data_IF_824247887064
#
_entry.id   IF_824247887064
#
_cell.length_a   1.000
_cell.length_b   1.000
_cell.length_c   1.000
_cell.angle_alpha   90.00
_cell.angle_beta   90.00
_cell.angle_gamma   90.00
#
_symmetry.space_group_name_H-M   'P 1'
#
loop_
_entity.id
_entity.type
_entity.pdbx_description
1 polymer ?
#
# COMPACT_ATOMS: atom_id res chain seq x y z
N UNK A 1 -11.17 15.89 -19.44
CA UNK A 1 -10.51 15.26 -18.58
C UNK A 1 -10.76 14.33 -17.92
N UNK A 2 -10.20 13.42 -18.09
CA UNK A 2 -10.86 12.27 -17.30
C UNK A 2 -9.64 12.77 -15.64
N UNK A 3 -10.64 12.66 -14.66
CA UNK A 3 -10.36 12.53 -12.95
C UNK A 3 -9.51 11.45 -12.87
N UNK A 4 -8.16 11.60 -13.12
CA UNK A 4 -7.39 9.87 -12.78
C UNK A 4 -7.41 9.57 -11.13
N UNK A 5 -7.78 8.96 -10.09
CA UNK A 5 -7.32 9.04 -8.88
C UNK A 5 -6.11 8.19 -8.71
N UNK A 6 -4.97 8.17 -8.05
CA UNK A 6 -4.20 7.71 -7.77
C UNK A 6 -4.08 7.38 -6.48
N UNK A 7 -4.64 5.70 -6.18
CA UNK A 7 -4.29 4.81 -4.90
C UNK A 7 -2.78 4.72 -4.83
N UNK A 8 -2.49 4.58 -3.17
CA UNK A 8 -1.23 4.46 -2.94
C UNK A 8 -1.04 4.51 -1.69
N UNK A 9 -0.16 3.16 -1.40
CA UNK A 9 1.08 3.34 0.34
C UNK A 9 1.95 3.85 0.08
N UNK A 10 2.23 4.37 1.24
CA UNK A 10 3.72 4.30 1.92
C UNK A 10 4.20 3.34 2.88
N UNK A 11 5.34 2.98 3.07
CA UNK A 11 5.87 2.07 3.99
C UNK A 11 7.01 2.94 4.81
N UNK A 12 6.99 2.58 5.96
CA UNK A 12 8.14 2.88 6.92
C UNK A 12 9.01 1.62 6.92
N UNK A 13 10.36 1.62 6.00
CA UNK A 13 11.17 0.91 6.35
C UNK A 13 12.55 1.34 7.57
N UNK A 14 13.08 0.01 7.97
CA UNK A 14 14.16 0.49 8.72
C UNK A 14 15.41 1.41 7.75
N UNK A 15 16.35 1.95 8.44
CA UNK A 15 17.10 2.20 7.45
C UNK A 15 18.28 1.24 6.60
N UNK A 16 18.83 0.31 7.57
CA UNK A 16 19.67 -0.83 6.44
C UNK A 16 18.28 -1.07 5.48
N UNK A 17 17.45 -1.29 5.22
CA UNK A 17 16.28 -2.01 4.64
C UNK A 17 15.92 -0.82 3.23
N UNK A 18 15.89 0.23 3.95
CA UNK A 18 15.96 1.48 2.99
C UNK A 18 17.23 1.79 1.86
N UNK A 19 18.46 1.78 2.71
CA UNK A 19 19.49 1.81 2.06
C UNK A 19 19.56 0.70 0.87
N UNK A 20 19.61 -0.40 1.49
CA UNK A 20 19.67 -1.53 0.53
C UNK A 20 18.83 -1.34 -0.89
N UNK A 21 17.29 -1.10 -0.42
CA UNK A 21 16.70 -0.99 -1.69
C UNK A 21 16.94 -0.19 -2.70
N UNK A 22 17.39 1.07 -2.08
CA UNK A 22 17.91 2.20 -2.63
C UNK A 22 19.19 2.26 -3.50
N UNK A 23 19.62 1.69 -2.89
CA UNK A 23 21.33 1.00 -3.43
C UNK A 23 21.25 -0.18 -4.50
N UNK A 24 20.66 -0.46 -4.78
CA UNK A 24 19.86 -1.61 -5.67
C UNK A 24 19.22 -1.23 -6.50
N UNK A 25 18.31 -0.18 -6.72
CA UNK A 25 17.41 0.28 -7.47
C UNK A 25 17.85 0.89 -8.95
N UNK A 26 18.69 1.07 -9.07
CA UNK A 26 19.65 1.54 -10.77
C UNK A 26 19.59 0.16 -11.12
N UNK A 27 20.22 -0.93 -10.71
CA UNK A 27 19.80 -2.23 -11.44
C UNK A 27 18.34 -2.88 -12.25
N UNK A 28 17.51 -2.50 -11.71
CA UNK A 28 16.54 -3.10 -11.46
C UNK A 28 16.21 -4.59 -12.03
N UNK A 29 17.22 -5.19 -11.06
CA UNK A 29 17.15 -6.91 -10.81
C UNK A 29 16.58 -6.80 -9.21
N UNK A 30 15.94 -6.33 -8.72
CA UNK A 30 15.60 -6.22 -7.04
C UNK A 30 14.53 -7.20 -6.80
N UNK A 31 14.11 -8.59 -7.71
CA UNK A 31 13.61 -9.81 -6.95
C UNK A 31 14.74 -10.57 -6.60
N UNK A 32 15.59 -10.24 -6.90
CA UNK A 32 16.97 -11.01 -6.24
C UNK A 32 17.38 -10.79 -4.69
N UNK A 33 16.51 -9.58 -4.59
CA UNK A 33 16.81 -9.14 -2.51
C UNK A 33 15.72 -10.32 -1.93
N UNK A 34 15.88 -10.30 -0.63
CA UNK A 34 14.92 -10.55 0.19
C UNK A 34 13.68 -10.05 0.68
N UNK A 35 12.77 -10.70 0.86
CA UNK A 35 11.45 -9.74 1.35
C UNK A 35 11.68 -8.97 2.25
N UNK A 36 11.33 -8.07 2.26
CA UNK A 36 11.70 -6.75 3.36
C UNK A 36 10.24 -6.51 4.26
N UNK A 37 10.60 -6.04 5.44
CA UNK A 37 10.02 -6.16 6.58
C UNK A 37 9.35 -4.48 6.97
N UNK A 38 8.40 -4.28 7.06
CA UNK A 38 8.11 -2.67 7.64
C UNK A 38 6.75 -2.13 7.79
N UNK A 39 6.63 -1.22 7.99
CA UNK A 39 4.60 -1.01 8.52
C UNK A 39 4.19 -0.21 7.51
N UNK A 40 2.86 0.13 7.78
CA UNK A 40 2.29 0.65 6.68
C UNK A 40 2.43 2.11 7.09
N UNK A 41 2.60 3.53 6.48
CA UNK A 41 2.48 4.82 6.92
C UNK A 41 1.81 5.33 6.86
N UNK A 42 0.43 5.12 5.79
CA UNK A 42 -0.96 5.51 5.90
C UNK A 42 -1.85 5.45 6.87
N UNK A 43 -2.21 6.61 7.68
CA UNK A 43 -3.50 6.54 7.82
C UNK A 43 -4.57 5.71 7.22
N UNK A 44 -5.20 4.60 7.21
CA UNK A 44 -6.18 4.01 6.70
C UNK A 44 -7.44 4.67 7.63
N UNK A 45 -8.28 5.11 7.21
CA UNK A 45 -9.78 5.47 7.89
C UNK A 45 -10.49 3.85 8.09
N UNK A 46 -10.70 3.55 9.32
CA UNK A 46 -11.65 2.34 9.54
C UNK A 46 -10.66 1.34 10.05
N UNK A 47 -8.99 1.58 10.01
CA UNK A 47 -8.46 0.90 10.28
C UNK A 47 -7.35 1.04 11.09
N UNK A 48 -7.43 1.63 12.09
CA UNK A 48 -6.76 2.12 13.37
C UNK A 48 -5.64 1.15 13.79
N UNK A 49 -4.04 1.75 14.00
CA UNK A 49 -3.04 1.02 14.27
C UNK A 49 -2.15 1.47 13.55
N UNK A 50 -0.98 0.44 14.25
CA UNK A 50 0.41 -0.15 13.22
C UNK A 50 0.23 -0.99 12.57
N UNK A 51 0.43 -1.21 11.39
CA UNK A 51 0.18 -2.40 10.53
C UNK A 51 1.34 -2.75 9.69
N UNK A 52 1.94 -3.97 10.72
CA UNK A 52 3.31 -5.04 10.29
C UNK A 52 2.75 -5.20 8.68
N UNK A 53 3.61 -5.10 7.17
CA UNK A 53 3.89 -5.32 6.46
C UNK A 53 5.22 -5.91 5.61
N UNK A 54 5.01 -7.06 4.90
CA UNK A 54 5.77 -7.57 4.09
C UNK A 54 6.17 -6.42 2.48
N UNK A 55 6.95 -6.88 1.59
CA UNK A 55 7.54 -5.78 0.97
C UNK A 55 8.13 -6.73 0.02
N UNK A 56 7.85 -7.28 -0.94
CA UNK A 56 8.44 -8.25 -2.18
C UNK A 56 9.23 -7.19 -3.20
N UNK A 57 10.31 -7.28 -3.07
CA UNK A 57 10.50 -6.44 -4.59
C UNK A 57 10.41 -7.00 -5.63
N UNK A 58 10.56 -5.78 -6.82
CA UNK A 58 9.78 -6.69 -8.52
C UNK A 58 10.86 -5.80 -9.20
N UNK A 59 11.69 -7.01 -10.24
CA UNK A 59 12.29 -6.37 -11.10
C UNK A 59 11.70 -5.63 -12.35
N UNK A 60 12.36 -4.59 -13.25
CA UNK A 60 12.10 -3.67 -14.33
C UNK A 60 12.26 -2.68 -13.83
N UNK A 61 12.18 -1.88 -12.69
CA UNK A 61 12.36 -0.66 -11.55
C UNK A 61 10.25 -0.60 -11.16
N UNK A 62 9.89 -1.66 -11.70
CA UNK A 62 8.66 -1.65 -11.18
C UNK A 62 8.29 -1.31 -9.15
N UNK A 63 6.82 -0.77 -9.08
CA UNK A 63 6.66 -0.70 -7.42
C UNK A 63 6.92 -2.47 -6.84
N UNK A 64 7.34 -2.59 -5.59
CA UNK A 64 7.17 -3.34 -4.98
C UNK A 64 5.81 -3.96 -4.70
N UNK A 65 5.14 -5.11 -4.63
CA UNK A 65 3.89 -5.54 -3.84
C UNK A 65 4.29 -5.70 -2.55
N UNK A 66 3.65 -5.26 -1.73
CA UNK A 66 3.30 -5.03 -0.66
C UNK A 66 1.69 -5.99 0.31
N UNK A 67 1.96 -5.96 1.41
CA UNK A 67 1.12 -7.36 1.56
C UNK A 67 0.94 -6.89 3.33
N UNK A 68 -0.25 -6.75 4.14
CA UNK A 68 -0.30 -7.01 4.97
C UNK A 68 0.25 -8.17 5.95
N UNK A 69 1.67 -8.17 7.28
CA UNK A 69 2.20 -9.28 7.37
C UNK A 69 1.64 -10.31 8.82
N UNK A 70 0.29 -10.05 9.40
CA UNK A 70 -0.20 -10.93 10.23
C UNK A 70 -1.66 -11.09 9.64
N UNK A 71 -2.43 -12.42 9.96
CA UNK A 71 -3.45 -12.76 9.74
C UNK A 71 -4.52 -11.71 10.46
N UNK A 72 -4.38 -11.55 11.96
CA UNK A 72 -5.00 -11.15 12.63
C UNK A 72 -5.34 -9.76 12.69
N UNK A 73 -4.08 -9.40 11.75
CA UNK A 73 -4.60 -7.65 11.15
C UNK A 73 -5.61 -7.61 10.07
N UNK A 74 -6.95 -6.44 10.58
CA UNK A 74 -7.62 -6.23 9.77
C UNK A 74 -7.52 -5.78 8.46
N UNK A 75 -6.41 -5.52 7.66
CA UNK A 75 -6.30 -5.08 6.62
C UNK A 75 -5.63 -6.56 5.85
N UNK A 76 -5.59 -7.34 6.38
CA UNK A 76 -4.88 -8.99 6.02
C UNK A 76 -6.05 -9.42 5.43
N UNK A 77 -7.15 -9.56 5.80
CA UNK A 77 -8.72 -9.81 5.47
C UNK A 77 -8.90 -9.34 4.11
N UNK A 78 -8.91 -8.03 4.06
CA UNK A 78 -9.45 -6.78 3.18
C UNK A 78 -8.72 -6.75 2.25
N UNK A 79 -7.12 -7.46 2.20
CA UNK A 79 -6.60 -7.41 1.01
C UNK A 79 -6.43 -9.14 0.45
N UNK A 80 -7.18 -10.39 0.61
CA UNK A 80 -7.88 -11.08 0.72
C UNK A 80 -8.96 -11.10 -0.29
N UNK A 81 -9.68 -10.68 0.51
CA UNK A 81 -10.95 -10.39 -0.02
C UNK A 81 -11.43 -9.32 -0.93
N UNK A 82 -10.53 -8.66 -1.23
CA UNK A 82 -10.97 -7.25 -1.92
C UNK A 82 -11.88 -6.25 -1.37
N UNK A 83 -11.66 -4.80 -1.79
CA UNK A 83 -12.74 -3.48 -1.32
C UNK A 83 -13.63 -3.55 -1.89
N UNK A 84 -15.45 -3.75 -1.45
CA UNK A 84 -15.88 -3.55 -2.48
C UNK A 84 -16.38 -2.14 -3.18
N UNK A 85 -16.55 -1.41 -3.98
CA UNK A 85 -16.66 -0.29 -4.36
C UNK A 85 -17.36 0.77 -3.44
N UNK A 86 -18.73 0.54 -2.54
CA UNK A 86 -18.88 1.22 -1.57
C UNK A 86 -17.75 1.90 -0.69
N UNK A 87 -17.17 0.40 -0.31
CA UNK A 87 -16.38 0.46 1.07
C UNK A 87 -14.84 1.42 0.33
N UNK A 88 -14.69 1.49 -0.79
CA UNK A 88 -13.69 2.49 -0.95
C UNK A 88 -13.73 3.89 -1.12
N UNK A 89 -15.29 4.18 -1.72
CA UNK A 89 -15.55 5.68 -1.60
C UNK A 89 -15.42 5.65 0.05
N UNK A 90 -16.52 5.26 1.19
CA UNK A 90 -16.57 5.71 2.11
C UNK A 90 -15.10 5.84 2.72
N UNK A 91 -13.88 4.74 2.16
CA UNK A 91 -12.52 5.36 2.79
C UNK A 91 -11.96 6.58 2.22
N UNK A 92 -12.29 6.92 0.66
CA UNK A 92 -11.77 7.81 0.62
C UNK A 92 -12.91 9.08 0.81
N UNK A 93 -13.80 9.19 1.01
CA UNK A 93 -14.66 10.29 1.59
C UNK A 93 -13.97 10.74 3.02
N UNK A 94 -13.65 9.66 4.19
CA UNK A 94 -13.08 9.41 5.08
C UNK A 94 -11.57 10.13 5.22
N UNK A 95 -10.91 10.12 4.15
CA UNK A 95 -9.33 10.98 3.61
C UNK A 95 -9.82 12.67 2.95
N UNK A 96 -11.28 12.90 3.02
CA UNK A 96 -11.30 13.99 3.03
C UNK A 96 -11.34 14.31 1.39
N UNK A 97 -11.58 13.22 0.03
CA UNK A 97 -12.32 13.26 -1.03
C UNK A 97 -13.97 13.23 -0.96
N UNK A 98 -14.59 14.52 -1.25
CA UNK A 98 -15.52 14.80 -1.39
C UNK A 98 -16.14 14.42 -2.67
N UNK A 99 -17.56 14.43 -2.89
CA UNK A 99 -18.50 14.88 -4.02
C UNK A 99 -18.08 13.40 -5.15
N UNK A 100 -17.57 12.28 -4.55
CA UNK A 100 -17.15 11.16 -5.27
C UNK A 100 -18.61 10.06 -5.15
N UNK A 101 -19.51 10.38 -4.65
CA UNK A 101 -20.57 9.60 -4.06
C UNK A 101 -21.65 10.65 -5.29
N UNK A 102 -21.48 11.81 -5.80
CA UNK A 102 -22.65 12.68 -6.16
C UNK A 102 -22.69 12.61 -8.01
N UNK A 103 -21.42 12.09 -8.63
CA UNK A 103 -21.08 11.53 -9.53
C UNK A 103 -21.38 10.49 -10.21
N UNK A 104 -21.76 9.55 -9.75
CA UNK A 104 -22.23 8.13 -10.43
C UNK A 104 -23.82 8.15 -10.75
N UNK A 105 -24.80 9.00 -10.75
CA UNK A 105 -25.82 9.54 -11.41
C UNK A 105 -25.82 9.77 -12.86
#
# INVERSE_FOLDING_TARGET
MESCLILGIWVHLDKPSFDQFYETYPSGEQRAMDMQIGWIANIIPGYHGSHACCIQPHDGLKRPITYAALEEDALYGLQLDGMSFEMLITMLEEYGHTGLSDQTG
#
